data_IF_133821912641
#
_entry.id   IF_133821912641
#
_cell.length_a   1.000
_cell.length_b   1.000
_cell.length_c   1.000
_cell.angle_alpha   90.00
_cell.angle_beta   90.00
_cell.angle_gamma   90.00
#
_symmetry.space_group_name_H-M   'P 1'
#
loop_
_entity.id
_entity.type
_entity.pdbx_description
1 polymer ?
#
# COMPACT_ATOMS: atom_id res chain seq x y z
N UNK A 1 3.79 8.04 -5.34
CA UNK A 1 3.39 6.73 -5.66
C UNK A 1 1.90 6.40 -5.16
N UNK A 2 0.67 6.26 -5.99
CA UNK A 2 -0.47 5.65 -5.61
C UNK A 2 -1.19 4.41 -6.38
N UNK A 3 -1.54 3.48 -5.20
CA UNK A 3 -1.55 2.37 -5.47
C UNK A 3 -3.41 2.02 -4.77
N UNK A 4 -3.98 1.71 -5.90
CA UNK A 4 -5.56 1.16 -5.94
C UNK A 4 -5.48 -0.17 -5.36
N UNK A 5 -6.28 -0.36 -4.33
CA UNK A 5 -6.13 -1.68 -3.57
C UNK A 5 -7.50 -2.54 -3.65
N UNK A 6 -7.38 -3.64 -4.42
CA UNK A 6 -9.06 -3.92 -4.35
C UNK A 6 -9.26 -5.20 -3.38
N UNK A 7 -9.99 -5.33 -3.06
CA UNK A 7 -10.61 -5.92 -2.12
C UNK A 7 -10.95 -5.15 -0.14
N UNK A 8 -10.07 -3.89 -0.36
CA UNK A 8 -10.14 -2.73 0.44
C UNK A 8 -11.58 -2.47 1.00
N UNK A 9 -12.31 -3.01 1.68
CA UNK A 9 -14.26 -2.17 2.13
C UNK A 9 -14.62 -2.29 3.22
N UNK A 10 -13.52 -2.19 4.37
CA UNK A 10 -13.86 -1.81 5.56
C UNK A 10 -12.34 -0.99 6.27
N UNK A 11 -12.69 -0.33 7.48
CA UNK A 11 -11.37 0.36 8.51
C UNK A 11 -10.77 -0.55 9.05
N UNK A 12 -10.99 -1.50 9.20
CA UNK A 12 -9.90 -2.94 10.11
C UNK A 12 -8.86 -2.97 8.41
N UNK A 13 -9.64 -2.98 7.15
CA UNK A 13 -8.65 -2.94 6.31
C UNK A 13 -7.34 -2.44 5.73
N UNK A 14 -7.88 -0.95 6.09
CA UNK A 14 -6.91 0.56 5.75
C UNK A 14 -5.80 0.09 6.98
N UNK A 15 -6.20 -0.05 8.12
CA UNK A 15 -4.92 -0.61 9.07
C UNK A 15 -4.21 -1.23 8.99
N UNK A 16 -4.92 -2.70 8.54
CA UNK A 16 -3.64 -3.92 8.24
C UNK A 16 -2.80 -3.38 6.87
N UNK A 17 -3.35 -2.67 5.91
CA UNK A 17 -2.09 -2.30 4.84
C UNK A 17 -1.58 -0.64 5.64
N UNK A 18 -1.92 -0.19 5.90
CA UNK A 18 -0.81 1.09 6.60
C UNK A 18 0.15 0.16 7.68
N UNK A 19 -0.24 -0.92 8.38
CA UNK A 19 1.05 -1.41 9.15
C UNK A 19 1.79 -2.12 8.36
N UNK A 20 1.23 -2.56 7.02
CA UNK A 20 1.84 -3.47 5.96
C UNK A 20 3.04 -2.86 5.64
N UNK A 21 2.87 -1.20 5.03
CA UNK A 21 3.52 -0.47 4.54
C UNK A 21 4.55 0.66 5.58
N UNK A 22 4.26 0.53 6.90
CA UNK A 22 5.04 0.82 7.69
C UNK A 22 5.82 0.03 7.80
N UNK A 23 6.14 -0.95 7.95
CA UNK A 23 7.23 -1.98 8.04
C UNK A 23 7.72 -2.16 6.86
N UNK A 24 7.56 -1.26 5.91
CA UNK A 24 8.55 -1.61 5.10
C UNK A 24 9.83 0.06 5.08
N UNK A 25 10.71 -0.02 5.12
CA UNK A 25 11.70 0.74 5.35
C UNK A 25 11.91 1.89 4.28
N UNK A 26 11.58 1.61 3.34
CA UNK A 26 11.71 2.11 1.96
C UNK A 26 10.81 2.87 1.57
N UNK A 27 9.46 2.68 2.27
CA UNK A 27 7.92 3.23 1.64
C UNK A 27 7.85 4.56 2.95
N UNK A 28 7.69 5.18 2.65
CA UNK A 28 6.81 6.58 3.05
C UNK A 28 5.18 6.63 2.79
N UNK A 29 4.40 6.42 3.90
CA UNK A 29 3.48 6.14 4.05
C UNK A 29 2.92 7.47 4.29
N UNK A 30 1.87 8.26 3.33
CA UNK A 30 1.34 9.83 3.25
C UNK A 30 -0.13 9.31 3.26
N UNK A 31 -0.65 8.93 3.09
CA UNK A 31 -2.16 8.90 2.91
C UNK A 31 -2.25 7.14 2.87
N UNK A 32 -3.61 6.74 3.41
CA UNK A 32 -3.97 5.11 3.31
C UNK A 32 -5.39 5.67 3.85
N UNK A 33 -6.66 4.88 2.29
CA UNK A 33 -7.95 5.00 2.53
C UNK A 33 -8.35 3.78 2.13
N UNK A 34 -9.67 3.85 2.13
CA UNK A 34 -10.17 2.44 1.65
C UNK A 34 -10.39 2.23 -0.01
N UNK A 35 -9.50 1.40 -0.45
CA UNK A 35 -9.43 0.89 -1.79
C UNK A 35 -8.01 2.35 -2.46
N UNK A 36 -7.13 2.84 -1.75
CA UNK A 36 -6.12 3.66 -2.20
C UNK A 36 -5.15 3.86 -1.13
N UNK A 37 -4.24 3.49 -1.38
CA UNK A 37 -2.97 4.12 -0.17
C UNK A 37 -1.87 5.04 -1.43
N UNK A 38 -1.11 6.23 -0.68
CA UNK A 38 -0.24 7.05 -1.07
C UNK A 38 0.80 6.62 -0.68
N UNK A 39 1.79 6.36 -1.16
CA UNK A 39 3.02 5.86 -0.53
C UNK A 39 4.28 6.71 -1.11
N UNK A 40 5.15 7.26 -0.81
CA UNK A 40 6.45 8.03 -1.44
C UNK A 40 7.68 7.04 -1.32
N UNK A 41 7.82 6.60 -2.58
CA UNK A 41 9.07 5.46 -2.34
C UNK A 41 9.89 5.74 -3.95
N UNK A 42 11.23 5.66 -3.96
CA UNK A 42 11.49 5.19 -5.25
C UNK A 42 10.86 4.59 -6.07
N UNK A 43 10.86 4.94 -7.80
CA UNK A 43 10.88 4.22 -8.24
C UNK A 43 11.38 3.05 -8.72
N UNK A 44 12.66 2.86 -8.31
CA UNK A 44 13.09 1.50 -8.56
C UNK A 44 12.66 0.70 -7.43
N UNK A 45 12.42 0.96 -6.19
CA UNK A 45 11.47 -0.23 -5.26
C UNK A 45 10.15 0.19 -4.77
N UNK A 46 9.54 0.65 -6.43
CA UNK A 46 8.16 0.13 -6.24
C UNK A 46 7.32 -1.05 -5.53
N UNK A 47 8.12 -1.98 -6.65
CA UNK A 47 8.27 -3.20 -6.50
C UNK A 47 7.58 -3.97 -4.44
N UNK A 48 9.00 -3.48 -4.04
CA UNK A 48 8.82 -3.84 -2.46
C UNK A 48 7.61 -3.90 -1.72
N UNK A 49 7.25 -2.22 -2.25
CA UNK A 49 6.15 -1.44 -1.41
C UNK A 49 4.64 -2.74 -1.70
N UNK A 50 4.85 -2.85 -3.35
CA UNK A 50 3.66 -3.56 -3.68
C UNK A 50 3.67 -5.49 -3.35
N UNK A 51 4.76 -5.67 -3.26
CA UNK A 51 4.53 -6.93 -2.05
C UNK A 51 4.34 -6.84 -1.10
N UNK A 52 4.84 -5.72 0.06
CA UNK A 52 4.28 -5.63 1.05
C UNK A 52 2.62 -5.27 1.22
N UNK A 53 2.10 -5.19 0.55
CA UNK A 53 0.72 -4.86 -0.20
C UNK A 53 0.07 -6.40 0.02
N UNK A 54 0.50 -7.07 -0.79
CA UNK A 54 0.52 -8.39 -1.42
C UNK A 54 0.06 -9.71 -0.62
N UNK A 55 1.60 -8.97 0.32
CA UNK A 55 2.04 -10.16 2.05
C UNK A 55 0.46 -9.98 3.22
N UNK A 56 -0.08 -8.46 2.53
CA UNK A 56 -0.58 -8.19 3.58
C UNK A 56 -2.07 -9.09 3.21
N UNK A 57 -2.61 -9.58 2.13
CA UNK A 57 -3.74 -10.26 1.33
C UNK A 57 -4.44 -9.66 0.85
N UNK A 58 -4.05 -8.00 0.34
CA UNK A 58 -4.63 -7.52 -0.88
C UNK A 58 -4.13 -7.90 -2.31
N UNK A 59 -4.35 -6.99 -3.61
CA UNK A 59 -4.32 -6.58 -4.64
C UNK A 59 -3.93 -5.39 -4.64
N UNK A 60 -2.57 -4.81 -4.56
CA UNK A 60 -2.23 -3.47 -5.50
C UNK A 60 -2.07 -3.06 -6.90
N UNK A 61 -2.63 -2.50 -7.13
CA UNK A 61 -2.67 -2.13 -8.41
C UNK A 61 -2.00 -0.56 -8.59
N UNK A 62 -0.63 -0.25 -9.29
CA UNK A 62 -0.32 0.75 -9.58
C UNK A 62 -1.57 2.11 -10.28
N UNK A 63 -1.91 3.28 -9.56
CA UNK A 63 -2.55 4.00 -10.31
C UNK A 63 -2.08 4.87 -10.68
N UNK A 64 -1.67 5.32 -11.97
CA UNK A 64 -0.90 6.38 -13.10
C UNK A 64 -1.35 7.55 -12.79
#
# INVERSE_FOLDING_TARGET
>A
MKIVIQGMHCDACVRRVRNALEKVPEAQVQKVEVGSAVVGVDPSRETAVLEAVRKAGYEPRKAE
#
